data_IF_365105302287
#
_entry.id   IF_365105302287
#
_cell.length_a   1.000
_cell.length_b   1.000
_cell.length_c   1.000
_cell.angle_alpha   90.00
_cell.angle_beta   90.00
_cell.angle_gamma   90.00
#
_symmetry.space_group_name_H-M   'P 1'
#
loop_
_entity.id
_entity.type
_entity.pdbx_description
1 polymer ?
2 water ?
#
# COMPACT_ATOMS: atom_id res chain seq x y z
N UNK A 1 12.21 5.49 -13.21
CA UNK A 1 12.09 6.56 -14.26
C UNK A 1 11.75 7.95 -13.71
N UNK A 2 10.54 8.46 -13.97
CA UNK A 2 10.05 9.66 -13.29
C UNK A 2 9.75 9.30 -11.83
N UNK A 3 9.56 10.30 -10.99
CA UNK A 3 9.34 10.06 -9.56
C UNK A 3 7.89 10.25 -9.12
N UNK A 4 7.02 10.52 -10.09
CA UNK A 4 5.57 10.61 -9.84
C UNK A 4 5.19 11.51 -8.66
N UNK A 5 5.83 12.67 -8.54
CA UNK A 5 5.51 13.66 -7.48
C UNK A 5 5.64 13.07 -6.05
N UNK A 6 6.44 12.02 -5.91
CA UNK A 6 6.62 11.33 -4.64
C UNK A 6 5.30 10.90 -4.04
N UNK A 7 4.35 10.48 -4.88
CA UNK A 7 3.03 10.11 -4.38
C UNK A 7 3.06 8.90 -3.44
N UNK A 8 4.09 8.04 -3.54
CA UNK A 8 4.18 6.88 -2.64
C UNK A 8 5.13 7.15 -1.49
N UNK A 9 4.57 7.21 -0.29
CA UNK A 9 5.29 7.59 0.93
C UNK A 9 5.56 6.38 1.81
N UNK A 10 6.81 6.21 2.25
CA UNK A 10 7.18 5.06 3.07
C UNK A 10 6.68 5.13 4.51
N UNK A 11 6.08 4.02 4.96
CA UNK A 11 5.73 3.83 6.38
C UNK A 11 6.79 3.00 7.08
N UNK A 12 7.16 3.43 8.28
CA UNK A 12 8.19 2.70 9.03
C UNK A 12 7.73 2.20 10.40
N UNK A 13 6.46 2.42 10.74
CA UNK A 13 5.95 1.92 12.02
C UNK A 13 4.46 1.69 12.03
N UNK A 14 4.05 0.88 12.99
CA UNK A 14 2.63 0.71 13.30
C UNK A 14 1.98 2.07 13.70
N UNK A 15 2.67 2.90 14.48
CA UNK A 15 2.19 4.23 14.84
C UNK A 15 1.82 5.06 13.59
N UNK A 16 2.70 5.08 12.60
CA UNK A 16 2.47 5.86 11.37
C UNK A 16 1.33 5.29 10.55
N UNK A 17 1.27 3.96 10.47
CA UNK A 17 0.16 3.30 9.75
C UNK A 17 -1.18 3.69 10.35
N UNK A 18 -1.32 3.55 11.68
CA UNK A 18 -2.56 3.96 12.32
C UNK A 18 -2.84 5.45 12.14
N UNK A 19 -1.79 6.27 12.19
CA UNK A 19 -1.94 7.71 12.01
C UNK A 19 -2.47 8.03 10.61
N UNK A 20 -1.91 7.37 9.61
CA UNK A 20 -2.28 7.65 8.23
C UNK A 20 -3.76 7.32 7.94
N UNK A 21 -4.21 6.15 8.37
CA UNK A 21 -5.57 5.64 8.05
C UNK A 21 -6.62 6.39 8.84
N UNK A 22 -6.21 7.01 9.95
CA UNK A 22 -7.06 7.89 10.72
C UNK A 22 -7.19 9.29 10.10
N UNK A 23 -6.05 9.85 9.68
CA UNK A 23 -6.00 11.23 9.20
C UNK A 23 -6.54 11.41 7.80
N UNK A 24 -6.52 10.34 7.01
CA UNK A 24 -6.97 10.40 5.62
C UNK A 24 -8.20 9.52 5.43
N UNK A 25 -9.26 10.10 4.86
CA UNK A 25 -10.48 9.36 4.60
C UNK A 25 -10.21 8.15 3.70
N UNK A 26 -9.46 8.41 2.63
CA UNK A 26 -9.21 7.42 1.59
C UNK A 26 -7.72 7.17 1.50
N UNK A 27 -7.30 5.94 1.78
CA UNK A 27 -5.87 5.59 1.88
C UNK A 27 -5.54 4.26 1.19
N UNK A 28 -4.60 4.27 0.25
CA UNK A 28 -4.06 3.03 -0.30
C UNK A 28 -2.72 2.77 0.35
N UNK A 29 -2.47 1.51 0.68
CA UNK A 29 -1.21 1.07 1.30
C UNK A 29 -0.70 -0.16 0.54
N UNK A 30 0.58 -0.16 0.18
CA UNK A 30 1.19 -1.25 -0.55
C UNK A 30 2.29 -1.92 0.27
N UNK A 31 2.19 -3.23 0.44
CA UNK A 31 3.31 -4.03 0.91
C UNK A 31 4.21 -4.32 -0.29
N UNK A 32 5.48 -3.95 -0.17
CA UNK A 32 6.44 -4.06 -1.27
C UNK A 32 7.67 -4.86 -0.86
N UNK A 33 8.16 -5.73 -1.75
CA UNK A 33 9.44 -6.44 -1.54
C UNK A 33 10.52 -5.79 -2.38
N UNK A 34 11.72 -5.63 -1.83
CA UNK A 34 12.78 -4.90 -2.54
C UNK A 34 13.61 -5.76 -3.50
N UNK A 35 13.34 -7.06 -3.53
CA UNK A 35 14.13 -7.97 -4.34
C UNK A 35 13.28 -8.74 -5.36
N UNK A 36 12.13 -8.19 -5.73
CA UNK A 36 11.14 -8.93 -6.51
C UNK A 36 10.60 -8.13 -7.72
N UNK A 37 10.88 -8.57 -8.97
CA UNK A 37 10.28 -7.95 -10.16
C UNK A 37 8.75 -7.88 -10.11
N UNK A 38 8.09 -8.87 -9.53
CA UNK A 38 6.63 -8.81 -9.44
C UNK A 38 6.21 -7.64 -8.55
N UNK A 39 6.91 -7.46 -7.43
CA UNK A 39 6.64 -6.34 -6.55
C UNK A 39 6.96 -4.99 -7.21
N UNK A 40 8.09 -4.92 -7.91
CA UNK A 40 8.41 -3.69 -8.64
C UNK A 40 7.35 -3.33 -9.67
N UNK A 41 6.81 -4.33 -10.37
CA UNK A 41 5.72 -4.08 -11.33
C UNK A 41 4.50 -3.49 -10.61
N UNK A 42 4.14 -4.09 -9.47
CA UNK A 42 3.04 -3.56 -8.65
C UNK A 42 3.29 -2.13 -8.13
N UNK A 43 4.51 -1.86 -7.66
CA UNK A 43 4.88 -0.55 -7.18
C UNK A 43 4.75 0.48 -8.32
N UNK A 44 5.21 0.10 -9.51
CA UNK A 44 5.05 0.96 -10.69
C UNK A 44 3.56 1.27 -10.99
N UNK A 45 2.71 0.25 -10.96
CA UNK A 45 1.25 0.44 -11.13
C UNK A 45 0.69 1.37 -10.06
N UNK A 46 1.14 1.16 -8.83
CA UNK A 46 0.71 1.93 -7.67
C UNK A 46 1.05 3.41 -7.89
N UNK A 47 2.31 3.69 -8.26
CA UNK A 47 2.74 5.06 -8.55
C UNK A 47 1.99 5.68 -9.72
N UNK A 48 1.76 4.92 -10.79
CA UNK A 48 1.03 5.43 -11.96
C UNK A 48 -0.39 5.80 -11.59
N UNK A 49 -1.04 4.95 -10.80
CA UNK A 49 -2.39 5.23 -10.36
C UNK A 49 -2.45 6.48 -9.47
N UNK A 50 -1.60 6.53 -8.44
CA UNK A 50 -1.64 7.65 -7.52
C UNK A 50 -1.31 8.98 -8.19
N UNK A 51 -0.30 8.94 -9.06
CA UNK A 51 0.11 10.12 -9.83
C UNK A 51 -1.01 10.65 -10.72
N UNK A 52 -1.70 9.74 -11.40
CA UNK A 52 -2.83 10.13 -12.26
C UNK A 52 -3.98 10.70 -11.41
N UNK A 53 -4.14 10.18 -10.19
CA UNK A 53 -5.17 10.64 -9.27
C UNK A 53 -4.79 11.90 -8.50
N UNK A 54 -3.50 12.24 -8.51
CA UNK A 54 -3.04 13.37 -7.70
C UNK A 54 -3.37 13.09 -6.24
N UNK A 55 -2.97 11.90 -5.79
CA UNK A 55 -3.32 11.40 -4.47
C UNK A 55 -2.11 10.75 -3.83
N UNK A 56 -1.81 11.09 -2.57
CA UNK A 56 -0.75 10.38 -1.90
C UNK A 56 -1.22 9.02 -1.45
N UNK A 57 -0.30 8.06 -1.51
CA UNK A 57 -0.52 6.75 -0.93
C UNK A 57 0.74 6.35 -0.20
N UNK A 58 0.70 5.14 0.38
CA UNK A 58 1.74 4.72 1.29
C UNK A 58 2.24 3.32 0.96
N UNK A 59 3.50 3.06 1.32
CA UNK A 59 4.02 1.72 1.11
C UNK A 59 4.95 1.37 2.25
N UNK A 60 5.24 0.08 2.38
CA UNK A 60 6.27 -0.36 3.32
C UNK A 60 7.12 -1.39 2.64
N UNK A 61 8.38 -1.45 3.04
CA UNK A 61 9.28 -2.52 2.62
C UNK A 61 9.13 -3.67 3.62
N UNK A 62 8.43 -4.71 3.20
CA UNK A 62 8.07 -5.83 4.08
C UNK A 62 9.23 -6.28 4.96
N UNK A 63 10.31 -6.68 4.29
CA UNK A 63 11.51 -7.22 4.93
C UNK A 63 12.03 -6.29 6.03
N UNK A 64 12.07 -5.00 5.76
CA UNK A 64 12.61 -4.05 6.72
C UNK A 64 11.65 -3.73 7.86
N UNK A 65 10.36 -4.01 7.64
CA UNK A 65 9.33 -3.60 8.61
C UNK A 65 8.37 -4.76 8.84
N UNK A 66 8.90 -5.88 9.32
CA UNK A 66 8.07 -7.07 9.57
C UNK A 66 7.00 -6.82 10.64
N UNK A 67 7.33 -6.11 11.71
CA UNK A 67 6.30 -5.81 12.70
C UNK A 67 5.08 -5.22 12.02
N UNK A 68 5.32 -4.19 11.22
CA UNK A 68 4.26 -3.45 10.54
C UNK A 68 3.54 -4.37 9.55
N UNK A 69 4.30 -5.17 8.80
CA UNK A 69 3.70 -6.09 7.83
C UNK A 69 2.73 -7.07 8.53
N UNK A 70 3.18 -7.66 9.65
CA UNK A 70 2.31 -8.58 10.38
C UNK A 70 1.12 -7.83 11.02
N UNK A 71 1.35 -6.58 11.45
CA UNK A 71 0.27 -5.77 11.98
C UNK A 71 -0.84 -5.56 10.94
N UNK A 72 -0.46 -5.26 9.70
CA UNK A 72 -1.45 -5.06 8.64
C UNK A 72 -2.23 -6.35 8.34
N UNK A 73 -1.55 -7.51 8.41
CA UNK A 73 -2.22 -8.78 8.25
C UNK A 73 -3.27 -8.99 9.35
N UNK A 74 -2.93 -8.65 10.60
CA UNK A 74 -3.88 -8.80 11.72
C UNK A 74 -4.93 -7.70 11.72
N UNK A 75 -4.63 -6.59 11.08
CA UNK A 75 -5.53 -5.45 11.02
C UNK A 75 -6.71 -5.76 10.11
N UNK A 76 -6.45 -6.58 9.10
CA UNK A 76 -7.35 -6.84 7.96
C UNK A 76 -7.83 -8.27 7.94
N UNK A 77 -7.23 -9.13 8.77
CA UNK A 77 -7.39 -10.57 8.66
C UNK A 77 -7.13 -11.15 7.27
N UNK A 78 -6.21 -10.52 6.54
CA UNK A 78 -5.78 -10.99 5.24
C UNK A 78 -4.34 -11.51 5.37
N UNK A 79 -4.12 -12.79 5.07
CA UNK A 79 -2.80 -13.34 5.25
C UNK A 79 -1.79 -12.65 4.34
N UNK A 80 -0.58 -12.53 4.86
CA UNK A 80 0.45 -11.78 4.20
C UNK A 80 0.79 -12.27 2.79
N UNK A 81 0.90 -11.34 1.84
CA UNK A 81 1.51 -11.60 0.53
C UNK A 81 2.38 -10.41 0.22
N UNK A 82 3.27 -10.57 -0.74
CA UNK A 82 3.98 -9.43 -1.29
C UNK A 82 4.19 -9.63 -2.79
N UNK A 83 3.85 -8.62 -3.61
CA UNK A 83 3.27 -7.34 -3.23
C UNK A 83 1.79 -7.52 -2.87
N UNK A 84 1.26 -6.61 -2.06
CA UNK A 84 -0.13 -6.71 -1.61
C UNK A 84 -0.63 -5.30 -1.36
N UNK A 85 -1.77 -4.95 -1.95
CA UNK A 85 -2.26 -3.60 -1.80
C UNK A 85 -3.60 -3.60 -1.10
N UNK A 86 -3.83 -2.56 -0.30
CA UNK A 86 -5.04 -2.42 0.50
C UNK A 86 -5.60 -1.03 0.29
N UNK A 87 -6.92 -0.93 0.38
CA UNK A 87 -7.63 0.35 0.33
C UNK A 87 -8.44 0.49 1.59
N UNK A 88 -8.16 1.57 2.32
CA UNK A 88 -8.87 1.91 3.56
C UNK A 88 -9.76 3.13 3.38
N UNK A 89 -11.00 2.98 3.81
CA UNK A 89 -11.96 4.09 3.76
C UNK A 89 -12.38 4.34 5.20
N UNK A 90 -12.12 5.55 5.69
CA UNK A 90 -12.33 5.88 7.12
C UNK A 90 -11.77 4.81 8.07
N UNK A 91 -10.56 4.35 7.77
CA UNK A 91 -9.86 3.43 8.65
C UNK A 91 -10.18 1.96 8.49
N UNK A 92 -11.14 1.64 7.64
CA UNK A 92 -11.62 0.28 7.50
C UNK A 92 -11.26 -0.25 6.14
N UNK A 93 -10.76 -1.47 6.10
CA UNK A 93 -10.44 -2.01 4.81
C UNK A 93 -11.68 -2.23 3.97
N UNK A 94 -11.54 -1.99 2.69
CA UNK A 94 -12.66 -2.27 1.79
C UNK A 94 -12.25 -3.05 0.54
N UNK A 95 -10.94 -3.24 0.34
CA UNK A 95 -10.43 -3.92 -0.87
C UNK A 95 -8.98 -4.32 -0.62
N UNK A 96 -8.60 -5.46 -1.20
CA UNK A 96 -7.17 -5.79 -1.30
C UNK A 96 -6.94 -6.61 -2.58
N UNK A 97 -5.71 -6.57 -3.07
CA UNK A 97 -5.27 -7.43 -4.16
C UNK A 97 -3.81 -7.73 -3.97
N UNK A 98 -3.33 -8.78 -4.61
CA UNK A 98 -1.92 -9.10 -4.50
C UNK A 98 -1.34 -9.50 -5.84
N UNK A 99 0.00 -9.53 -5.89
CA UNK A 99 0.73 -9.89 -7.12
C UNK A 99 0.25 -9.13 -8.34
N UNK A 100 0.11 -9.80 -9.47
CA UNK A 100 -0.31 -9.13 -10.70
C UNK A 100 -1.69 -8.52 -10.73
N UNK A 101 -2.51 -8.83 -9.74
CA UNK A 101 -3.83 -8.20 -9.62
C UNK A 101 -3.77 -6.76 -9.14
N UNK A 102 -2.57 -6.30 -8.75
CA UNK A 102 -2.37 -4.89 -8.41
C UNK A 102 -2.00 -4.16 -9.69
N UNK A 103 -2.94 -3.40 -10.23
CA UNK A 103 -2.67 -2.64 -11.45
C UNK A 103 -3.56 -1.42 -11.45
N UNK A 104 -3.31 -0.49 -12.37
CA UNK A 104 -4.02 0.78 -12.36
C UNK A 104 -5.53 0.62 -12.45
N UNK A 105 -5.99 -0.38 -13.20
CA UNK A 105 -7.43 -0.63 -13.31
C UNK A 105 -8.05 -1.24 -12.05
N UNK A 106 -7.35 -2.15 -11.38
CA UNK A 106 -7.91 -2.71 -10.14
C UNK A 106 -7.92 -1.70 -9.01
N UNK A 107 -6.88 -0.87 -8.93
CA UNK A 107 -6.84 0.21 -7.97
C UNK A 107 -8.00 1.17 -8.21
N UNK A 108 -8.27 1.45 -9.48
CA UNK A 108 -9.39 2.33 -9.82
C UNK A 108 -10.75 1.72 -9.44
N UNK A 109 -10.90 0.42 -9.64
CA UNK A 109 -12.11 -0.29 -9.26
C UNK A 109 -12.34 -0.27 -7.76
N UNK A 110 -11.25 -0.27 -6.99
CA UNK A 110 -11.35 -0.24 -5.54
C UNK A 110 -12.12 0.97 -5.05
N UNK A 111 -12.03 2.07 -5.78
CA UNK A 111 -12.65 3.33 -5.36
C UNK A 111 -14.14 3.43 -5.64
N UNK A 112 -14.66 2.54 -6.51
CA UNK A 112 -16.03 2.65 -7.03
C UNK A 112 -17.11 2.43 -5.98
#
# INVERSE_FOLDING_TARGET
>A
NLYFQGVAIKLSSIDQFEQVIEENKYVFVLKHSETCPISANAYDQFNKFLYERDMDGYYLIVQQERDLSDYIAKKTNVKHESPQAFYFVNGEMVWNRDHGDINVSSLAQAEE
#
